data_IF_901806983910
#
_entry.id   IF_901806983910
#
_cell.length_a   1.000
_cell.length_b   1.000
_cell.length_c   1.000
_cell.angle_alpha   90.00
_cell.angle_beta   90.00
_cell.angle_gamma   90.00
#
_symmetry.space_group_name_H-M   'P 1'
#
loop_
_entity.id
_entity.type
_entity.pdbx_description
1 polymer ?
#
# COMPACT_ATOMS: atom_id res chain seq x y z
N UNK A 1 59.40 -6.28 -13.80
CA UNK A 1 58.74 -5.95 -13.38
C UNK A 1 59.28 -5.60 -11.68
N UNK A 2 58.94 -4.14 -11.86
CA UNK A 2 59.75 -3.16 -10.37
C UNK A 2 59.12 -3.22 -9.47
N UNK A 3 59.35 -3.04 -8.08
CA UNK A 3 57.98 -2.98 -6.97
C UNK A 3 57.51 -1.39 -6.73
N UNK A 4 58.40 -0.46 -7.92
CA UNK A 4 56.95 0.75 -8.09
C UNK A 4 56.00 0.56 -8.49
N UNK A 5 56.32 -0.69 -9.81
CA UNK A 5 54.96 -1.08 -11.01
C UNK A 5 54.11 -1.92 -9.57
N UNK A 6 54.96 -2.46 -9.14
CA UNK A 6 53.58 -3.66 -8.23
C UNK A 6 53.09 -2.60 -7.10
N UNK A 7 53.54 -1.53 -6.54
CA UNK A 7 53.45 -0.49 -5.61
C UNK A 7 51.47 -0.33 -6.45
N UNK A 8 52.04 0.50 -7.72
CA UNK A 8 50.98 1.18 -8.71
C UNK A 8 50.12 0.71 -9.12
N UNK A 9 50.04 -1.20 -9.34
CA UNK A 9 49.39 -2.02 -9.37
C UNK A 9 48.33 -1.98 -8.40
N UNK A 10 48.94 -2.55 -7.39
CA UNK A 10 47.81 -2.88 -6.19
C UNK A 10 47.52 -1.32 -5.46
N UNK A 11 47.71 -0.09 -5.53
CA UNK A 11 47.32 0.87 -5.38
C UNK A 11 45.64 0.98 -6.28
N UNK A 12 46.03 0.64 -7.56
CA UNK A 12 44.69 1.16 -8.88
C UNK A 12 43.80 0.00 -8.56
N UNK A 13 44.17 -1.14 -8.06
CA UNK A 13 43.64 -2.49 -7.36
C UNK A 13 42.88 -2.19 -6.51
N UNK A 14 43.15 -1.78 -5.15
CA UNK A 14 42.14 -1.31 -3.96
C UNK A 14 41.49 -0.17 -3.95
N UNK A 15 41.67 1.03 -5.05
CA UNK A 15 41.16 1.94 -5.47
C UNK A 15 39.80 1.54 -6.13
N UNK A 16 40.19 0.81 -7.19
CA UNK A 16 39.27 0.47 -8.27
C UNK A 16 38.13 -1.04 -7.05
N UNK A 17 38.34 -1.70 -6.69
CA UNK A 17 38.03 -2.64 -5.71
C UNK A 17 36.66 -1.73 -4.90
N UNK A 18 37.59 -1.00 -3.77
CA UNK A 18 36.89 0.17 -3.07
C UNK A 18 35.71 0.73 -3.64
N UNK A 19 35.65 1.44 -4.87
CA UNK A 19 34.94 2.47 -5.74
C UNK A 19 33.71 0.97 -6.07
N UNK A 20 34.02 -0.19 -6.14
CA UNK A 20 33.14 -1.36 -6.89
C UNK A 20 32.25 -1.32 -6.07
N UNK A 21 32.92 -1.92 -4.85
CA UNK A 21 32.43 -2.47 -2.86
C UNK A 21 31.29 -0.97 -2.72
N UNK A 22 31.80 0.49 -2.88
CA UNK A 22 30.81 1.35 -3.03
C UNK A 22 29.38 1.66 -3.36
N UNK A 23 29.54 1.07 -4.94
CA UNK A 23 28.67 1.06 -5.81
C UNK A 23 27.47 -0.52 -5.73
N UNK A 24 27.96 -0.99 -5.62
CA UNK A 24 27.39 -2.61 -5.12
C UNK A 24 26.65 -2.38 -3.45
N UNK A 25 27.55 -1.73 -2.88
CA UNK A 25 26.65 -1.41 -1.25
C UNK A 25 25.40 -0.93 -1.50
N UNK A 26 25.67 0.54 -2.45
CA UNK A 26 24.70 1.51 -2.62
C UNK A 26 23.23 0.89 -3.76
N UNK A 27 24.03 -0.14 -4.58
CA UNK A 27 23.02 -0.79 -5.14
C UNK A 27 21.98 -1.68 -4.15
N UNK A 28 22.60 -2.33 -3.36
CA UNK A 28 21.99 -3.34 -2.49
C UNK A 28 20.98 -2.26 -1.18
N UNK A 29 21.37 -1.47 -1.05
CA UNK A 29 20.31 -0.40 -0.68
C UNK A 29 18.96 -0.14 -0.76
N UNK A 30 19.15 0.70 -2.33
CA UNK A 30 18.12 0.66 -2.32
C UNK A 30 17.36 -0.34 -3.70
N UNK A 31 18.13 -1.75 -3.49
CA UNK A 31 17.14 -2.93 -4.00
C UNK A 31 16.30 -2.95 -2.72
N UNK A 32 17.21 -2.91 -1.36
CA UNK A 32 16.01 -3.19 -0.43
C UNK A 32 15.13 -2.31 0.19
N UNK A 33 15.34 -1.34 -0.32
CA UNK A 33 14.34 0.25 -0.34
C UNK A 33 13.45 0.15 -1.38
N UNK A 34 13.46 -0.67 -2.34
CA UNK A 34 12.75 -1.09 -3.42
C UNK A 34 11.16 -1.88 -2.81
N UNK A 35 11.97 -2.80 -2.43
CA UNK A 35 11.25 -4.35 -2.13
C UNK A 35 10.57 -3.85 -0.92
N UNK A 36 10.96 -3.20 0.17
CA UNK A 36 10.18 -2.69 1.22
C UNK A 36 8.61 -1.99 0.53
N UNK A 37 8.99 -0.68 -0.55
CA UNK A 37 8.19 -0.38 -1.16
C UNK A 37 7.29 -1.50 -1.65
N UNK A 38 7.51 -2.45 -2.72
CA UNK A 38 6.75 -3.30 -3.05
C UNK A 38 5.95 -4.05 -2.15
N UNK A 39 6.12 -4.61 -0.96
CA UNK A 39 5.54 -4.78 -0.12
C UNK A 39 4.36 -4.40 0.57
N UNK A 40 5.00 -2.87 0.66
CA UNK A 40 3.58 -2.43 1.02
C UNK A 40 2.64 -2.22 -0.06
N UNK A 41 2.92 -1.54 -0.89
CA UNK A 41 1.81 -1.66 -2.39
C UNK A 41 1.16 -3.07 -2.68
N UNK A 42 1.50 -4.33 -2.39
CA UNK A 42 1.11 -5.37 -2.03
C UNK A 42 0.01 -5.83 -1.07
N UNK A 43 0.49 -5.16 0.02
CA UNK A 43 -0.07 -4.90 1.46
C UNK A 43 -1.71 -4.46 1.10
N UNK A 44 -1.44 -3.25 0.46
CA UNK A 44 -2.73 -2.22 0.25
C UNK A 44 -3.41 -2.96 -0.53
N UNK A 45 -2.91 -3.22 -1.94
CA UNK A 45 -3.56 -4.01 -3.11
C UNK A 45 -4.29 -5.23 -2.21
N UNK A 46 -4.08 -6.26 -1.45
CA UNK A 46 -4.60 -7.50 -0.75
C UNK A 46 -5.44 -7.27 0.14
N UNK A 47 -5.56 -5.96 1.22
CA UNK A 47 -6.74 -5.22 1.62
C UNK A 47 -7.46 -4.73 0.76
N UNK A 48 -7.29 -4.00 -0.09
CA UNK A 48 -8.31 -3.32 -1.01
C UNK A 48 -9.24 -4.54 -1.67
N UNK A 49 -8.72 -5.58 -2.03
CA UNK A 49 -9.25 -6.68 -2.97
C UNK A 49 -9.80 -7.42 -1.58
N UNK A 50 -9.63 -7.69 -0.16
CA UNK A 50 -10.44 -8.36 0.87
C UNK A 50 -11.40 -7.73 0.87
N UNK A 51 -11.40 -5.93 1.14
CA UNK A 51 -12.45 -5.44 1.06
C UNK A 51 -13.50 -5.08 0.27
N UNK A 52 -13.01 -4.97 -1.50
CA UNK A 52 -14.08 -5.88 -2.06
C UNK A 52 -15.11 -6.75 -2.29
N UNK A 53 -14.25 -7.97 -1.97
CA UNK A 53 -14.73 -9.34 -1.52
C UNK A 53 -16.20 -9.76 -0.65
N UNK A 54 -15.17 -8.59 0.57
CA UNK A 54 -16.27 -8.81 1.30
C UNK A 54 -17.37 -8.01 1.32
N UNK A 55 -16.98 -6.74 0.33
CA UNK A 55 -18.57 -6.17 0.36
C UNK A 55 -19.30 -6.84 -0.73
N UNK A 56 -18.82 -7.68 -1.75
CA UNK A 56 -19.75 -9.32 -2.58
C UNK A 56 -20.39 -10.08 -1.55
N UNK A 57 -19.90 -10.14 -0.22
CA UNK A 57 -20.41 -11.89 0.03
C UNK A 57 -21.08 -11.33 1.19
N UNK A 58 -21.02 -10.43 2.07
CA UNK A 58 -21.14 -10.15 3.59
C UNK A 58 -21.98 -9.18 3.58
N UNK A 59 -21.85 -8.13 2.63
CA UNK A 59 -22.56 -6.66 2.83
C UNK A 59 -24.09 -6.63 3.08
N UNK A 60 -24.58 -7.39 2.69
CA UNK A 60 -25.90 -7.88 2.19
C UNK A 60 -26.71 -8.12 3.68
N UNK A 61 -25.96 -8.86 4.42
CA UNK A 61 -25.94 -9.51 5.84
C UNK A 61 -26.27 -8.07 7.03
N UNK A 62 -25.49 -7.27 6.60
CA UNK A 62 -25.21 -5.89 7.39
C UNK A 62 -26.01 -4.65 7.11
N UNK A 63 -26.79 -4.42 7.80
CA UNK A 63 -27.29 -2.98 7.81
C UNK A 63 -26.71 -1.82 7.57
N UNK A 64 -25.87 -2.15 6.26
CA UNK A 64 -24.79 -0.81 5.60
C UNK A 64 -25.33 0.17 4.58
N UNK A 65 -26.16 -0.03 3.92
CA UNK A 65 -26.98 1.43 3.72
C UNK A 65 -28.24 1.97 4.58
N UNK A 66 -28.21 2.94 4.39
CA UNK A 66 -29.23 3.45 4.98
C UNK A 66 -30.83 3.63 3.85
N UNK A 67 -32.08 3.83 3.93
CA UNK A 67 -32.97 3.81 3.43
C UNK A 67 -33.35 3.99 1.64
N UNK A 68 -32.63 4.96 1.81
CA UNK A 68 -32.28 5.95 0.12
C UNK A 68 -31.06 4.97 -0.39
N UNK A 69 -31.02 3.71 -0.54
CA UNK A 69 -30.09 3.18 -1.30
C UNK A 69 -28.04 3.87 -1.09
N UNK A 70 -27.94 4.33 0.00
CA UNK A 70 -26.27 5.21 0.08
C UNK A 70 -25.78 4.44 1.49
N UNK A 71 -24.66 3.77 1.32
CA UNK A 71 -24.29 3.57 2.41
C UNK A 71 -24.01 4.57 3.39
N UNK A 72 -24.29 3.79 4.81
CA UNK A 72 -23.90 4.87 6.17
C UNK A 72 -22.49 4.48 6.36
N UNK A 73 -21.77 5.68 6.53
CA UNK A 73 -20.31 5.93 6.23
C UNK A 73 -19.90 5.32 7.75
N UNK A 74 -20.57 5.37 8.85
CA UNK A 74 -20.29 4.90 10.33
C UNK A 74 -20.59 3.68 10.55
N UNK A 75 -21.80 2.86 10.09
CA UNK A 75 -21.60 1.70 10.41
C UNK A 75 -20.91 1.23 9.24
N UNK A 76 -20.68 1.31 8.33
CA UNK A 76 -19.62 0.81 6.94
C UNK A 76 -18.50 0.55 7.31
N UNK A 77 -17.89 1.73 7.85
CA UNK A 77 -16.61 1.80 9.07
C UNK A 77 -16.29 0.74 9.99
N UNK A 78 -17.22 0.87 10.87
CA UNK A 78 -17.40 -0.14 12.06
C UNK A 78 -17.20 -1.65 11.30
N UNK A 79 -18.12 -2.02 10.80
CA UNK A 79 -17.95 -3.71 9.74
C UNK A 79 -16.49 -3.54 9.34
N UNK A 80 -16.99 -2.98 8.49
CA UNK A 80 -15.49 -3.22 7.61
C UNK A 80 -13.82 -3.23 8.84
N UNK A 81 -13.76 -2.92 9.76
CA UNK A 81 -13.02 -2.88 10.64
C UNK A 81 -12.84 -3.74 11.69
N UNK A 82 -14.00 -4.27 11.83
CA UNK A 82 -14.54 -5.78 12.78
C UNK A 82 -14.36 -6.79 11.36
N UNK A 83 -14.77 -6.86 10.89
CA UNK A 83 -14.29 -7.73 9.58
C UNK A 83 -12.72 -7.76 8.98
N UNK A 84 -12.54 -6.79 8.49
CA UNK A 84 -11.16 -6.42 7.88
C UNK A 84 -10.02 -6.09 8.22
N UNK A 85 -9.92 -6.28 10.03
CA UNK A 85 -8.92 -5.16 10.18
C UNK A 85 -7.47 -4.37 9.49
N UNK A 86 -7.41 -3.13 9.00
CA UNK A 86 -6.31 -2.89 8.95
C UNK A 86 -4.90 -3.40 9.61
N UNK A 87 -3.81 -3.94 8.77
CA UNK A 87 -2.73 -4.11 8.86
C UNK A 87 -1.93 -3.11 9.96
N UNK A 88 -0.90 -2.71 10.78
CA UNK A 88 0.13 -2.12 11.52
C UNK A 88 0.82 -1.27 10.57
N UNK A 89 0.43 0.12 10.61
CA UNK A 89 1.01 1.01 9.52
C UNK A 89 0.54 1.62 8.62
N UNK A 90 -0.85 0.61 8.53
CA UNK A 90 -2.19 0.86 7.54
C UNK A 90 -3.08 1.24 8.33
N UNK A 91 -3.79 3.13 7.25
CA UNK A 91 -5.00 3.66 8.04
C UNK A 91 -5.88 3.45 6.70
N UNK A 92 -6.75 2.48 7.00
CA UNK A 92 -8.62 2.98 5.62
C UNK A 92 -9.02 4.16 6.32
N UNK A 93 -9.63 5.85 5.41
CA UNK A 93 -10.46 5.98 5.77
C UNK A 93 -11.55 5.89 4.51
N UNK A 94 -12.92 6.69 4.68
CA UNK A 94 -13.70 6.28 4.19
C UNK A 94 -14.38 7.55 3.81
N UNK A 95 -14.32 8.65 2.72
CA UNK A 95 -14.55 9.98 2.11
C UNK A 95 -15.68 9.65 1.12
N UNK A 96 -16.68 10.81 1.26
CA UNK A 96 -18.29 10.59 -0.05
C UNK A 96 -17.35 10.88 -1.15
N UNK A 97 -17.97 10.34 -2.34
CA UNK A 97 -18.04 10.87 -3.66
C UNK A 97 -18.44 12.34 -3.82
N UNK A 98 -17.87 13.18 -4.13
CA UNK A 98 -18.08 14.06 -4.33
C UNK A 98 -19.40 14.88 -5.49
N UNK A 99 -19.83 13.62 -6.40
CA UNK A 99 -20.82 13.13 -7.00
C UNK A 99 -22.27 12.67 -6.48
N UNK A 100 -21.82 11.54 -5.18
CA UNK A 100 -23.09 11.52 -4.02
C UNK A 100 -23.08 10.11 -5.31
N UNK A 101 -22.15 9.34 -5.50
CA UNK A 101 -22.45 8.15 -5.65
C UNK A 101 -22.01 7.01 -5.21
N UNK A 102 -21.49 7.02 -4.41
CA UNK A 102 -20.60 6.15 -3.26
C UNK A 102 -19.66 6.67 -2.01
N UNK A 103 -18.95 5.79 -1.81
CA UNK A 103 -17.61 6.26 -0.88
C UNK A 103 -16.36 6.02 -1.65
N UNK A 104 -15.41 6.81 -1.06
CA UNK A 104 -14.41 6.24 -1.77
C UNK A 104 -13.60 5.79 -0.87
N UNK A 105 -13.00 4.73 -0.70
CA UNK A 105 -12.08 4.27 0.49
C UNK A 105 -11.01 4.29 -0.01
N UNK A 106 -9.89 4.77 0.75
CA UNK A 106 -8.66 5.28 0.68
C UNK A 106 -7.51 4.37 1.91
N UNK A 107 -6.63 3.65 0.94
CA UNK A 107 -6.18 2.76 2.36
C UNK A 107 -4.15 3.56 1.83
N UNK A 108 -3.98 3.96 3.38
CA UNK A 108 -2.63 4.11 3.26
C UNK A 108 -1.50 3.74 4.32
N UNK A 109 -0.45 3.28 3.47
CA UNK A 109 0.74 3.07 3.60
C UNK A 109 1.75 4.08 4.55
N UNK A 110 2.16 3.81 5.79
CA UNK A 110 3.09 5.40 5.94
C UNK A 110 4.33 4.50 6.51
N UNK A 111 5.73 5.09 5.74
CA UNK A 111 6.61 4.48 6.05
C UNK A 111 6.85 5.27 7.51
N UNK A 112 8.05 4.47 8.73
CA UNK A 112 8.07 5.02 10.00
C UNK A 112 9.09 6.36 9.66
N UNK A 113 9.35 6.48 8.82
CA UNK A 113 9.93 8.12 8.59
C UNK A 113 9.15 8.65 8.00
N UNK A 114 8.04 9.07 8.33
CA UNK A 114 6.91 10.15 7.78
C UNK A 114 6.86 10.64 6.04
N UNK A 115 8.28 9.86 5.13
CA UNK A 115 7.84 10.49 4.08
C UNK A 115 8.03 8.79 3.14
N UNK A 116 6.94 8.29 2.62
CA UNK A 116 6.10 7.45 1.88
C UNK A 116 4.73 7.59 1.96
N UNK A 117 3.57 7.84 1.53
CA UNK A 117 2.58 7.37 1.57
C UNK A 117 2.10 7.04 -0.20
N UNK A 118 2.06 5.31 0.44
CA UNK A 118 1.41 5.02 -1.08
C UNK A 118 -0.24 4.49 -0.67
N UNK A 119 -0.95 5.22 -1.81
CA UNK A 119 -2.39 4.92 -1.45
C UNK A 119 -2.88 4.11 -2.44
N UNK A 120 -3.75 2.93 -2.19
CA UNK A 120 -4.65 2.97 -3.15
C UNK A 120 -6.52 3.29 -2.36
N UNK A 121 -6.93 3.97 -3.30
CA UNK A 121 -8.53 4.10 -3.91
C UNK A 121 -8.98 3.72 -4.04
N UNK A 122 -10.84 3.36 -4.02
CA UNK A 122 -11.28 2.37 -4.92
C UNK A 122 -13.17 2.93 -4.82
N UNK A 123 -13.54 3.79 -5.59
CA UNK A 123 -15.16 3.65 -5.40
C UNK A 123 -15.68 2.78 -4.98
N UNK A 124 -16.53 2.82 -3.93
CA UNK A 124 -17.54 2.07 -3.62
C UNK A 124 -18.70 2.80 -3.89
N UNK A 125 -19.77 1.62 -4.62
CA UNK A 125 -21.62 2.53 -4.43
C UNK A 125 -22.38 1.10 -4.16
N UNK A 126 -23.67 1.31 -3.34
CA UNK A 126 -24.35 -0.25 -3.14
C UNK A 126 -25.09 -0.68 -3.87
N UNK A 127 -25.17 0.33 -5.38
CA UNK A 127 -25.68 -0.26 -6.39
C UNK A 127 -24.47 -1.48 -7.04
N UNK A 128 -23.16 -0.67 -6.76
CA UNK A 128 -22.43 -1.53 -7.69
C UNK A 128 -22.02 -3.44 -6.97
N UNK A 129 -22.45 -3.28 -5.96
CA UNK A 129 -22.21 -4.67 -4.52
C UNK A 129 -23.64 -4.88 -4.96
N UNK A 130 -24.66 -4.71 -5.37
CA UNK A 130 -26.23 -5.29 -5.36
C UNK A 130 -26.86 -5.40 -4.11
N UNK A 131 -26.75 -4.17 -3.08
CA UNK A 131 -27.30 -4.16 -2.06
C UNK A 131 -28.46 -3.06 -2.32
N UNK A 132 -29.00 -2.54 -3.30
CA UNK A 132 -29.88 -1.58 -3.16
C UNK A 132 -30.72 -2.37 -4.61
N UNK A 133 -32.01 -2.69 -4.39
CA UNK A 133 -33.16 -3.05 -5.30
C UNK A 133 -33.05 -2.35 -6.47
N UNK A 134 -33.48 -2.63 -7.63
CA UNK A 134 -33.54 -2.22 -8.99
C UNK A 134 -34.70 -1.46 -8.97
#
# INVERSE_FOLDING_TARGET
MNLIEVLISSLLLAASSAAALGVWSQAASEVAASTRLEQQADQLERLRLASHRWLIAEAGAHTLINGSCRFDVSSLSVAMDQALPAPEGTTRHLSADPHGLGLWQELEARAPQGRAVRQRRQLITPGAYGLCQP
#
